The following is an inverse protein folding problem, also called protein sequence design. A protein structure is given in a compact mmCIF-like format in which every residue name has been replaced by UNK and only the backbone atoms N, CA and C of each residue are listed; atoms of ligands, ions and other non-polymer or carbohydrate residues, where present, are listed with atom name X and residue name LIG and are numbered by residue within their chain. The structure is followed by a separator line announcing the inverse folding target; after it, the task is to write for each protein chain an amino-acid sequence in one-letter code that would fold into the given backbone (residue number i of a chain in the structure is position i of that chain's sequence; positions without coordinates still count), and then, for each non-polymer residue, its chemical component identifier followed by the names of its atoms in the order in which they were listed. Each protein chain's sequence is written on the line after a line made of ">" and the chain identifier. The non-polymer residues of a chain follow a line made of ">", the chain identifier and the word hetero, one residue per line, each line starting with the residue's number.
data_IF_481063025283
#
_entry.id   IF_481063025283
#
_cell.length_a   1.000
_cell.length_b   1.000
_cell.length_c   1.000
_cell.angle_alpha   90.00
_cell.angle_beta   90.00
_cell.angle_gamma   90.00
#
_symmetry.space_group_name_H-M   'P 1'
#
loop_
_entity.id
_entity.type
_entity.pdbx_description
1 polymer ?
#
# COMPACT_ATOMS: atom_id res chain seq x y z
N UNK A 1 -48.92 -2.16 -23.82
CA UNK A 1 -49.22 -0.60 -23.09
C UNK A 1 -49.63 -1.56 -22.02
N UNK A 2 -49.28 -1.61 -20.77
CA UNK A 2 -47.91 -0.59 -20.37
C UNK A 2 -47.50 -1.24 -19.16
N UNK A 3 -45.98 -1.68 -19.57
CA UNK A 3 -45.00 -2.43 -18.59
C UNK A 3 -44.36 -0.98 -17.57
N UNK A 4 -44.50 -0.30 -16.40
CA UNK A 4 -44.66 0.10 -15.76
C UNK A 4 -43.08 -0.11 -15.50
N UNK A 5 -41.88 0.41 -15.26
CA UNK A 5 -40.34 0.22 -14.57
C UNK A 5 -40.62 0.64 -13.29
N UNK A 6 -40.49 -0.25 -12.05
CA UNK A 6 -40.02 -0.16 -10.44
C UNK A 6 -38.82 0.90 -10.55
N UNK A 7 -38.89 1.92 -10.48
CA UNK A 7 -37.70 3.01 -9.87
C UNK A 7 -37.25 2.76 -8.24
N UNK A 8 -36.51 1.73 -8.00
CA UNK A 8 -35.84 1.94 -6.68
C UNK A 8 -35.09 3.07 -6.82
N UNK A 9 -35.19 4.51 -6.63
CA UNK A 9 -34.26 5.31 -6.19
C UNK A 9 -34.75 6.26 -5.67
N UNK A 10 -35.34 5.87 -4.04
CA UNK A 10 -35.79 6.98 -3.41
C UNK A 10 -35.69 7.06 -2.06
N UNK A 11 -34.60 6.63 -1.54
CA UNK A 11 -34.23 6.41 -0.35
C UNK A 11 -32.47 7.38 -0.10
N UNK A 12 -32.06 7.40 -0.88
CA UNK A 12 -30.81 8.43 -0.86
C UNK A 12 -30.31 9.94 -0.50
N UNK A 13 -32.04 10.76 -0.52
CA UNK A 13 -32.00 12.22 -0.53
C UNK A 13 -32.30 12.15 1.21
N UNK A 14 -33.30 11.81 1.88
CA UNK A 14 -33.60 11.46 3.07
C UNK A 14 -32.61 10.90 3.80
N UNK A 15 -31.70 9.69 3.68
CA UNK A 15 -30.36 9.55 4.53
C UNK A 15 -28.85 10.69 4.53
N UNK A 16 -28.80 11.26 3.41
CA UNK A 16 -27.93 12.56 3.16
C UNK A 16 -28.45 13.60 4.52
N UNK A 17 -29.82 13.92 4.69
CA UNK A 17 -30.22 14.93 5.23
C UNK A 17 -30.20 14.71 6.76
N UNK A 18 -30.65 13.40 7.04
CA UNK A 18 -30.55 12.46 8.38
C UNK A 18 -29.24 12.73 8.98
N UNK A 19 -28.62 11.93 8.30
CA UNK A 19 -27.04 11.64 8.20
C UNK A 19 -26.09 13.76 8.57
N UNK A 20 -26.44 14.39 8.17
CA UNK A 20 -26.57 16.04 7.81
C UNK A 20 -26.61 16.57 9.59
N UNK A 21 -28.29 16.02 10.10
CA UNK A 21 -28.69 16.49 11.28
C UNK A 21 -28.12 15.92 12.36
N UNK A 22 -27.84 14.54 11.97
CA UNK A 22 -27.14 14.46 13.87
C UNK A 22 -25.37 14.54 13.70
N UNK A 23 -24.65 15.13 12.55
CA UNK A 23 -23.71 15.67 13.24
C UNK A 23 -23.70 16.93 13.03
N UNK A 24 -24.76 17.80 12.85
CA UNK A 24 -24.60 19.46 12.91
C UNK A 24 -25.30 19.42 15.09
N UNK A 25 -25.94 18.15 15.06
CA UNK A 25 -26.56 18.03 16.50
C UNK A 25 -25.11 18.09 17.24
N UNK A 26 -24.22 16.86 16.89
CA UNK A 26 -22.97 16.59 17.48
C UNK A 26 -21.94 17.92 17.59
N UNK A 27 -21.94 18.75 16.44
CA UNK A 27 -21.08 19.67 16.09
C UNK A 27 -21.11 21.12 17.32
N UNK A 28 -23.08 21.32 17.46
CA UNK A 28 -23.12 21.90 17.96
C UNK A 28 -23.35 22.15 19.55
N UNK A 29 -23.09 20.87 19.81
CA UNK A 29 -23.36 20.23 21.60
C UNK A 29 -21.60 20.70 21.67
N UNK A 30 -20.79 20.47 20.93
CA UNK A 30 -19.69 20.59 21.08
C UNK A 30 -18.68 21.67 21.11
N UNK A 31 -18.73 22.69 19.64
CA UNK A 31 -18.37 23.67 19.50
C UNK A 31 -19.28 25.17 19.79
N UNK A 32 -20.66 25.00 20.27
CA UNK A 32 -21.61 25.55 20.13
C UNK A 32 -21.74 27.03 19.14
N UNK A 33 -21.26 26.44 17.84
CA UNK A 33 -21.44 27.07 16.27
C UNK A 33 -22.53 26.11 15.42
N UNK A 34 -22.75 27.15 14.73
CA UNK A 34 -23.79 26.63 13.33
C UNK A 34 -22.85 26.21 12.47
N UNK A 35 -21.89 25.85 12.07
CA UNK A 35 -21.28 25.63 10.51
C UNK A 35 -19.91 25.57 11.25
N UNK A 36 -18.92 24.97 10.47
CA UNK A 36 -17.46 25.01 10.14
C UNK A 36 -16.77 26.19 9.79
N UNK A 37 -16.09 26.71 10.48
CA UNK A 37 -15.42 28.26 9.97
C UNK A 37 -14.19 28.14 9.38
N UNK A 38 -13.51 27.35 9.42
CA UNK A 38 -12.02 26.97 9.33
C UNK A 38 -11.75 25.30 8.36
N UNK A 39 -10.92 25.26 7.42
CA UNK A 39 -10.39 24.35 6.80
C UNK A 39 -9.83 23.21 7.58
N UNK A 40 -9.68 23.59 9.07
CA UNK A 40 -9.49 22.32 9.48
C UNK A 40 -10.71 21.58 10.11
N UNK A 41 -11.61 22.26 10.84
CA UNK A 41 -13.02 22.35 11.40
C UNK A 41 -13.93 21.95 10.17
N UNK A 42 -14.21 21.87 9.09
CA UNK A 42 -14.38 21.13 7.55
C UNK A 42 -13.52 19.97 7.76
N UNK A 43 -12.90 19.62 7.73
CA UNK A 43 -11.89 18.49 7.58
C UNK A 43 -12.84 17.37 8.73
N UNK A 44 -12.82 18.11 9.91
CA UNK A 44 -12.97 17.04 11.23
C UNK A 44 -14.94 16.82 10.49
N UNK A 45 -15.49 18.06 10.09
CA UNK A 45 -17.04 17.80 9.62
C UNK A 45 -17.23 16.95 8.58
N UNK A 46 -16.40 16.71 7.98
CA UNK A 46 -16.39 15.45 6.57
C UNK A 46 -16.69 14.33 7.09
N UNK A 47 -15.20 13.79 7.96
CA UNK A 47 -14.84 13.34 8.92
C UNK A 47 -15.73 12.25 9.27
N UNK A 48 -17.06 13.44 10.33
CA UNK A 48 -17.96 12.85 11.15
C UNK A 48 -19.28 12.55 10.01
N UNK A 49 -19.31 12.90 9.26
CA UNK A 49 -20.74 12.89 7.94
C UNK A 49 -19.52 11.23 7.50
N UNK A 50 -18.50 10.82 6.76
CA UNK A 50 -18.67 9.45 6.94
C UNK A 50 -18.12 8.16 7.77
N UNK A 51 -18.24 8.68 9.36
CA UNK A 51 -18.37 7.83 10.00
C UNK A 51 -19.91 7.92 10.28
N UNK A 52 -20.61 8.19 9.86
CA UNK A 52 -22.15 8.28 9.96
C UNK A 52 -22.69 7.19 8.51
N UNK A 53 -21.82 7.62 8.15
CA UNK A 53 -22.12 6.23 6.72
C UNK A 53 -21.74 5.19 6.55
N UNK A 54 -20.37 4.73 7.50
CA UNK A 54 -19.50 3.47 7.67
C UNK A 54 -20.36 2.90 9.03
N UNK A 55 -21.46 3.46 9.88
CA UNK A 55 -22.13 3.03 10.49
C UNK A 55 -23.94 3.21 10.97
N UNK A 56 -24.40 3.01 9.26
CA UNK A 56 -25.74 3.77 9.19
C UNK A 56 -26.64 2.32 9.57
N UNK A 57 -26.57 1.20 10.14
CA UNK A 57 -27.31 0.47 10.90
C UNK A 57 -27.27 0.54 12.74
N UNK A 58 -26.40 2.03 12.85
CA UNK A 58 -26.27 1.92 14.36
C UNK A 58 -27.93 2.81 14.98
N UNK A 59 -27.76 2.98 15.95
CA UNK A 59 -28.83 3.43 16.87
C UNK A 59 -28.45 5.16 16.90
N UNK A 60 -29.29 5.93 16.57
CA UNK A 60 -28.81 7.76 16.87
C UNK A 60 -28.11 8.11 18.35
N UNK A 61 -28.73 7.76 19.00
CA UNK A 61 -27.91 7.75 20.70
C UNK A 61 -26.74 6.84 21.06
N UNK A 62 -26.54 6.09 20.07
CA UNK A 62 -24.90 4.85 20.08
C UNK A 62 -24.30 5.93 18.94
N UNK A 63 -24.93 6.33 17.87
CA UNK A 63 -24.46 7.13 16.60
C UNK A 63 -23.70 8.59 17.18
N UNK A 64 -24.85 9.27 18.18
CA UNK A 64 -24.17 10.51 18.73
C UNK A 64 -23.38 10.54 19.46
N UNK A 65 -23.43 9.50 20.36
CA UNK A 65 -22.19 8.72 21.10
C UNK A 65 -20.84 9.01 20.76
N UNK A 66 -20.72 8.15 19.48
CA UNK A 66 -19.39 7.75 18.77
C UNK A 66 -19.00 9.18 18.41
N UNK A 67 -19.79 9.77 17.84
CA UNK A 67 -19.98 11.53 16.89
C UNK A 67 -18.96 12.39 18.16
N UNK A 68 -19.28 12.30 18.98
CA UNK A 68 -19.05 13.19 20.23
C UNK A 68 -17.75 12.75 20.83
N UNK A 69 -17.50 11.18 20.98
CA UNK A 69 -16.23 10.68 21.07
C UNK A 69 -14.88 11.03 20.10
N UNK A 70 -15.56 10.82 18.76
CA UNK A 70 -14.23 11.21 17.84
C UNK A 70 -14.38 12.85 17.57
N UNK A 71 -14.64 13.99 18.19
CA UNK A 71 -14.48 14.98 18.10
C UNK A 71 -13.64 15.33 19.38
N UNK A 72 -14.45 14.72 20.07
CA UNK A 72 -13.53 14.63 21.22
C UNK A 72 -12.09 14.37 21.59
N UNK A 73 -11.53 13.52 21.07
CA UNK A 73 -10.31 13.42 20.42
C UNK A 73 -9.73 14.22 19.84
N UNK A 74 -10.40 15.00 18.47
CA UNK A 74 -9.67 15.73 17.97
C UNK A 74 -9.52 17.05 18.09
N UNK A 75 -10.28 17.65 19.31
CA UNK A 75 -10.32 19.21 19.99
C UNK A 75 -9.41 19.97 19.70
N UNK A 76 -8.29 19.36 20.72
CA UNK A 76 -6.92 19.41 21.13
C UNK A 76 -5.93 19.82 20.14
N UNK A 77 -6.54 19.01 18.64
CA UNK A 77 -5.46 19.54 17.80
C UNK A 77 -5.96 20.58 16.33
N UNK A 78 -6.86 20.81 17.22
CA UNK A 78 -7.70 22.12 16.35
C UNK A 78 -7.30 23.69 17.06
N UNK A 79 -6.65 23.34 18.40
CA UNK A 79 -6.02 25.13 18.46
C UNK A 79 -5.07 25.25 17.69
N UNK A 80 -4.91 26.17 17.46
CA UNK A 80 -4.05 27.00 16.66
C UNK A 80 -2.48 27.21 17.51
N UNK A 81 -2.61 27.38 18.28
CA UNK A 81 -1.36 27.36 19.45
C UNK A 81 -0.94 25.78 19.92
N UNK A 82 -1.67 24.79 19.36
CA UNK A 82 -1.40 23.67 19.02
C UNK A 82 -0.33 23.49 18.18
N UNK A 83 1.23 23.02 17.90
CA UNK A 83 2.36 22.68 17.16
C UNK A 83 3.31 22.16 17.33
N UNK A 84 3.97 22.75 16.45
CA UNK A 84 6.02 21.49 16.78
C UNK A 84 6.11 21.41 18.47
N UNK A 85 5.74 22.39 19.39
CA UNK A 85 6.23 22.13 20.48
C UNK A 85 5.56 21.34 21.42
N UNK A 86 4.38 21.47 21.21
CA UNK A 86 3.31 20.36 21.82
C UNK A 86 3.97 18.95 21.03
N UNK A 87 3.59 18.48 20.01
CA UNK A 87 4.36 17.62 19.66
C UNK A 87 5.80 16.98 20.01
N UNK A 88 6.69 17.73 20.06
CA UNK A 88 7.84 17.41 20.51
C UNK A 88 7.58 17.01 21.71
N UNK A 89 7.07 17.72 22.31
CA UNK A 89 6.79 17.30 24.04
C UNK A 89 6.73 16.26 24.45
N UNK A 90 5.31 15.49 23.46
CA UNK A 90 5.14 14.03 23.32
C UNK A 90 6.12 13.01 23.39
N UNK A 91 6.21 13.29 21.83
CA UNK A 91 7.66 12.06 21.58
C UNK A 91 8.80 12.09 22.56
N UNK A 92 9.26 13.50 22.90
CA UNK A 92 10.07 13.40 24.14
C UNK A 92 10.08 12.54 25.65
N UNK A 93 8.60 12.89 25.87
CA UNK A 93 8.52 12.32 27.09
C UNK A 93 8.54 10.49 26.30
N UNK A 94 8.04 10.50 25.00
CA UNK A 94 8.36 8.85 24.92
C UNK A 94 9.30 8.40 25.17
N UNK A 95 10.54 9.02 24.47
CA UNK A 95 11.99 9.17 24.81
C UNK A 95 12.42 8.70 26.10
N UNK A 96 12.25 9.65 26.96
CA UNK A 96 12.67 9.84 28.38
C UNK A 96 11.81 8.55 29.07
N UNK A 97 10.81 8.73 28.21
CA UNK A 97 10.24 6.66 29.51
C UNK A 97 10.65 6.03 29.19
N UNK A 98 11.47 5.50 27.44
CA UNK A 98 11.73 4.88 27.12
C UNK A 98 13.42 4.47 27.60
N UNK A 99 14.49 5.96 27.84
CA UNK A 99 15.56 5.60 28.57
C UNK A 99 14.94 5.07 30.13
N UNK A 100 14.47 5.59 30.75
CA UNK A 100 13.88 5.93 32.16
C UNK A 100 13.31 4.17 32.59
N UNK A 101 12.53 3.08 31.88
CA UNK A 101 12.63 1.89 31.42
C UNK A 101 12.92 0.66 30.99
N UNK A 102 14.16 1.28 30.31
CA UNK A 102 15.43 0.42 30.06
C UNK A 102 16.57 0.82 31.53
N UNK A 103 16.68 1.74 32.21
CA UNK A 103 17.32 1.65 33.20
C UNK A 103 17.22 1.05 34.26
N UNK A 104 15.69 0.46 34.40
CA UNK A 104 15.32 -0.29 35.06
C UNK A 104 16.24 -1.79 35.21
N UNK A 105 16.38 -2.55 35.98
CA UNK A 105 16.96 -4.13 36.33
C UNK A 105 15.84 -4.90 35.96
N UNK A 106 16.79 -6.24 35.22
CA UNK A 106 15.71 -6.90 34.84
C UNK A 106 14.89 -7.68 36.19
N UNK A 107 15.76 -7.76 37.08
CA UNK A 107 14.96 -8.73 38.32
C UNK A 107 13.77 -7.61 38.86
N UNK A 108 13.57 -6.14 38.97
CA UNK A 108 12.79 -5.41 39.20
C UNK A 108 11.11 -5.86 38.41
N UNK A 109 11.48 -6.54 37.35
CA UNK A 109 10.45 -6.91 36.22
C UNK A 109 9.97 -8.20 36.78
N UNK A 110 10.99 -9.15 36.87
CA UNK A 110 10.74 -10.79 37.19
C UNK A 110 10.75 -11.11 38.50
N UNK A 111 10.77 -10.47 39.57
CA UNK A 111 11.18 -10.88 40.91
C UNK A 111 9.44 -10.75 41.46
N UNK A 112 8.73 -9.46 41.12
CA UNK A 112 7.15 -10.06 41.64
C UNK A 112 6.79 -10.92 40.85
N UNK A 113 6.54 -11.54 39.58
CA UNK A 113 6.31 -12.75 38.99
C UNK A 113 6.07 -13.90 39.92
N UNK A 114 7.34 -14.05 41.02
CA UNK A 114 7.55 -15.15 42.13
C UNK A 114 6.49 -15.19 43.05
N UNK A 115 6.11 -13.88 43.23
CA UNK A 115 5.15 -13.40 44.49
C UNK A 115 3.71 -14.51 44.77
N UNK A 116 3.63 -15.06 45.59
CA UNK A 116 2.25 -15.21 45.97
C UNK A 116 1.11 -15.06 45.85
N UNK A 117 0.88 -13.88 46.06
CA UNK A 117 -0.13 -13.16 45.10
C UNK A 117 0.13 -12.49 44.47
N UNK A 118 -1.40 -12.13 43.42
CA UNK A 118 -1.33 -11.10 42.09
C UNK A 118 -0.72 -9.58 42.72
N UNK A 119 0.11 -8.66 42.57
CA UNK A 119 -0.11 -7.26 42.46
C UNK A 119 -1.42 -6.16 42.07
N UNK A 120 -1.18 -5.24 42.80
CA UNK A 120 -2.24 -4.35 42.89
C UNK A 120 -2.98 -4.56 41.61
N UNK A 121 -4.88 -4.23 41.50
CA UNK A 121 -5.29 -3.79 40.10
C UNK A 121 -4.67 -2.81 39.55
N UNK A 122 -4.65 -1.81 39.71
CA UNK A 122 -4.06 -0.55 38.93
C UNK A 122 -2.67 -1.09 37.90
N UNK A 123 -1.57 -2.20 38.72
CA UNK A 123 -0.67 -3.03 38.03
C UNK A 123 -0.80 -3.69 37.19
N UNK A 124 -2.18 -4.42 37.24
CA UNK A 124 -2.31 -5.65 36.42
C UNK A 124 -3.02 -4.52 35.14
N UNK A 125 -4.02 -3.43 35.83
CA UNK A 125 -4.50 -2.35 34.26
C UNK A 125 -3.59 -2.24 33.63
N UNK A 126 -2.09 -1.70 34.37
CA UNK A 126 -1.51 -1.29 33.05
C UNK A 126 -0.37 -2.03 32.23
N UNK A 127 -0.49 -3.46 33.13
CA UNK A 127 0.33 -4.29 31.99
C UNK A 127 -0.96 -5.09 30.99
N UNK A 128 -2.45 -5.03 31.39
CA UNK A 128 -2.77 -5.50 30.24
C UNK A 128 -2.90 -4.43 29.19
N UNK A 129 -3.07 -3.01 29.59
CA UNK A 129 -2.59 -1.98 28.69
C UNK A 129 -1.72 -2.13 27.82
N UNK A 130 -0.09 -2.11 28.31
CA UNK A 130 1.15 -2.62 27.46
C UNK A 130 0.51 -4.03 26.80
N UNK A 131 0.17 -4.64 27.17
CA UNK A 131 -0.11 -5.93 26.42
C UNK A 131 -1.12 -5.36 24.54
N UNK A 132 -1.94 -5.17 25.16
CA UNK A 132 -2.84 -4.36 24.31
C UNK A 132 -2.66 -3.02 23.51
N UNK A 133 -1.06 -2.50 23.97
CA UNK A 133 -0.52 -1.71 22.95
C UNK A 133 0.37 -1.92 21.96
N UNK A 134 1.06 -3.41 22.22
CA UNK A 134 1.67 -4.55 21.52
C UNK A 134 0.85 -5.30 20.83
N UNK A 135 -0.72 -4.90 20.50
CA UNK A 135 -1.36 -6.36 19.79
C UNK A 135 -1.56 -7.45 20.01
N UNK A 136 -1.04 -7.91 21.88
CA UNK A 136 -1.31 -9.56 22.07
C UNK A 136 -2.40 -9.70 22.82
N UNK A 137 -2.86 -10.86 21.64
CA UNK A 137 -4.12 -11.19 21.55
C UNK A 137 -4.75 -11.82 22.98
N UNK A 138 -5.60 -11.01 23.87
CA UNK A 138 -6.11 -11.59 24.96
C UNK A 138 -7.38 -12.75 24.83
N UNK A 139 -7.66 -13.13 25.72
CA UNK A 139 -9.27 -13.36 25.94
C UNK A 139 -10.02 -12.51 26.40
N UNK A 140 -11.43 -12.47 25.69
CA UNK A 140 -12.00 -11.45 26.70
C UNK A 140 -12.50 -11.56 27.78
N UNK A 141 -12.67 -12.62 28.81
CA UNK A 141 -12.90 -12.76 30.03
C UNK A 141 -11.43 -13.55 30.58
N UNK A 142 -10.70 -12.82 31.22
CA UNK A 142 -9.79 -13.47 31.95
C UNK A 142 -9.27 -12.72 33.85
N UNK A 143 -9.06 -13.22 34.72
CA UNK A 143 -8.93 -12.55 35.84
C UNK A 143 -7.58 -11.96 35.62
N UNK A 144 -7.18 -11.28 36.77
CA UNK A 144 -5.94 -10.78 37.35
C UNK A 144 -5.27 -11.64 37.44
N UNK A 145 -5.39 -13.02 38.12
CA UNK A 145 -4.30 -13.66 38.31
C UNK A 145 -3.77 -14.11 37.26
N UNK A 146 -4.65 -14.86 36.09
CA UNK A 146 -4.10 -14.89 34.54
C UNK A 146 -3.63 -14.25 33.89
N UNK A 147 -3.86 -13.01 34.02
CA UNK A 147 -3.03 -11.82 33.57
C UNK A 147 -2.07 -11.70 34.17
N UNK A 148 -1.67 -11.66 35.27
CA UNK A 148 -0.61 -11.91 35.48
C UNK A 148 0.49 -12.41 35.10
N UNK A 149 -0.02 -13.83 35.57
CA UNK A 149 1.00 -15.07 35.23
C UNK A 149 1.11 -15.67 34.50
N UNK A 150 -0.20 -15.39 33.75
CA UNK A 150 0.01 -16.23 32.25
C UNK A 150 0.41 -15.52 31.09
N UNK A 151 -0.51 -14.46 30.83
CA UNK A 151 -0.18 -13.52 29.63
C UNK A 151 1.07 -12.67 30.27
N UNK A 152 0.92 -11.48 30.66
CA UNK A 152 2.22 -11.18 31.11
C UNK A 152 3.55 -12.16 31.79
N UNK A 153 3.18 -12.87 32.33
CA UNK A 153 4.35 -13.20 32.84
C UNK A 153 5.05 -14.55 31.89
N UNK A 154 4.62 -14.92 31.18
CA UNK A 154 5.16 -14.89 29.78
C UNK A 154 5.50 -14.34 28.90
N UNK A 155 5.00 -13.30 28.60
CA UNK A 155 5.72 -12.03 27.87
C UNK A 155 6.69 -11.32 28.58
N UNK A 156 6.58 -10.90 29.09
CA UNK A 156 7.96 -9.94 30.14
C UNK A 156 8.76 -10.71 29.69
N UNK A 157 8.99 -12.18 30.53
CA UNK A 157 10.21 -12.77 30.64
C UNK A 157 10.67 -13.22 28.67
N UNK A 158 9.85 -13.48 27.95
CA UNK A 158 10.22 -13.26 26.46
C UNK A 158 10.71 -12.01 26.34
N UNK A 159 10.40 -11.16 26.61
CA UNK A 159 11.10 -9.93 25.94
C UNK A 159 12.12 -9.79 26.92
N UNK A 160 12.66 -9.69 28.26
CA UNK A 160 13.75 -9.58 28.68
C UNK A 160 14.84 -10.63 28.45
N UNK A 161 14.60 -12.14 28.62
CA UNK A 161 15.41 -12.95 27.96
C UNK A 161 16.25 -13.04 26.43
N UNK A 162 15.33 -12.13 25.42
CA UNK A 162 15.64 -11.91 24.06
C UNK A 162 16.78 -10.92 24.10
N UNK A 163 17.25 -10.35 25.03
CA UNK A 163 18.14 -9.68 26.01
C UNK A 163 19.18 -10.28 25.96
N UNK A 164 19.54 -11.16 26.63
CA UNK A 164 20.33 -11.60 27.37
C UNK A 164 21.12 -13.55 26.94
N UNK A 165 20.50 -13.78 26.25
CA UNK A 165 21.19 -15.08 24.84
C UNK A 165 21.12 -14.69 23.95
N UNK A 166 22.22 -14.40 23.20
CA UNK A 166 23.27 -14.05 22.02
C UNK A 166 22.02 -14.59 20.74
N UNK A 167 22.28 -13.83 19.69
CA UNK A 167 21.16 -14.24 18.18
C UNK A 167 20.91 -15.35 17.91
N UNK A 168 21.10 -16.87 18.72
CA UNK A 168 20.74 -18.07 18.16
C UNK A 168 18.97 -18.22 18.69
N UNK A 169 18.45 -17.52 19.72
CA UNK A 169 16.95 -17.97 20.49
C UNK A 169 16.33 -16.54 19.05
N UNK A 170 16.50 -15.55 18.30
CA UNK A 170 16.07 -14.79 17.34
C UNK A 170 15.44 -15.23 16.42
N UNK A 171 15.97 -16.48 16.15
CA UNK A 171 15.82 -16.80 14.41
C UNK A 171 14.34 -17.63 14.43
N UNK A 172 13.54 -18.02 15.52
CA UNK A 172 12.36 -18.25 15.75
C UNK A 172 11.24 -17.54 16.23
N UNK A 173 11.68 -16.73 16.78
CA UNK A 173 10.48 -15.70 17.42
C UNK A 173 11.09 -13.97 17.59
N UNK A 174 10.46 -13.34 16.15
CA UNK A 174 11.06 -11.85 16.66
C UNK A 174 10.25 -11.33 18.01
N UNK A 175 11.17 -11.02 18.92
CA UNK A 175 10.82 -9.95 19.91
C UNK A 175 10.29 -8.91 19.68
N UNK A 176 8.68 -8.96 20.23
CA UNK A 176 7.60 -8.11 19.77
C UNK A 176 8.08 -7.07 21.01
N UNK A 177 9.16 -6.39 20.86
CA UNK A 177 9.90 -5.72 22.09
C UNK A 177 9.85 -4.53 22.65
N UNK A 178 9.27 -4.38 23.89
CA UNK A 178 9.09 -3.16 24.88
C UNK A 178 10.37 -2.79 24.95
N UNK A 179 11.59 -3.42 24.40
CA UNK A 179 12.54 -2.67 24.37
C UNK A 179 13.73 -2.87 23.19
N UNK A 180 12.81 -3.86 22.41
CA UNK A 180 14.08 -3.64 21.49
C UNK A 180 12.99 -2.93 19.94
N UNK A 181 11.87 -2.85 19.75
CA UNK A 181 10.59 -1.69 19.02
C UNK A 181 9.98 -1.29 19.93
N UNK A 182 10.48 -0.27 20.89
CA UNK A 182 9.29 0.67 21.72
C UNK A 182 8.50 1.05 20.93
N UNK A 183 8.48 1.82 19.79
CA UNK A 183 7.36 2.22 18.98
C UNK A 183 6.94 1.21 18.01
N UNK A 184 6.76 0.10 17.96
CA UNK A 184 6.05 -0.63 17.21
C UNK A 184 4.93 -1.00 17.67
N UNK A 185 4.03 0.18 17.49
CA UNK A 185 2.80 -0.09 18.86
C UNK A 185 1.58 0.21 17.85
N UNK A 186 0.44 -0.54 18.33
CA UNK A 186 -1.08 -0.67 17.65
C UNK A 186 -1.84 0.03 18.31
N UNK A 187 -2.71 1.19 16.92
CA UNK A 187 -3.51 1.80 17.70
C UNK A 187 -5.07 1.56 17.83
N UNK A 188 -4.84 0.01 18.08
CA UNK A 188 -6.63 -0.48 17.22
C UNK A 188 -7.27 -0.88 18.86
N UNK A 189 -6.30 -0.89 19.72
CA UNK A 189 -7.52 -0.50 21.48
C UNK A 189 -6.59 0.00 22.01
N UNK A 190 -6.61 1.22 21.35
CA UNK A 190 -6.89 2.86 21.99
C UNK A 190 -7.27 3.34 23.17
N UNK A 191 -8.98 3.10 22.84
CA UNK A 191 -9.52 3.16 23.55
C UNK A 191 -9.49 2.56 24.93
N UNK A 192 -9.00 1.35 24.81
CA UNK A 192 -9.44 0.48 25.99
C UNK A 192 -8.04 0.73 26.49
N UNK A 193 -7.14 1.07 26.46
CA UNK A 193 -5.62 1.71 26.45
C UNK A 193 -6.44 2.52 27.39
N UNK A 194 -6.72 3.59 27.25
CA UNK A 194 -6.96 4.97 27.76
C UNK A 194 -8.22 4.68 29.31
N UNK A 195 -9.17 3.79 29.04
CA UNK A 195 -9.48 3.37 30.33
C UNK A 195 -9.15 2.36 31.17
N UNK A 196 -8.00 1.96 30.58
CA UNK A 196 -7.52 0.39 31.98
C UNK A 196 -6.59 1.85 32.21
N UNK A 197 -5.85 2.86 31.97
CA UNK A 197 -4.74 4.02 32.42
C UNK A 197 -5.58 4.63 33.24
N UNK A 198 -6.92 4.87 32.93
CA UNK A 198 -8.00 6.09 34.02
C UNK A 198 -8.37 5.37 34.99
N UNK A 199 -8.65 3.95 34.81
CA UNK A 199 -8.87 2.84 36.17
C UNK A 199 -7.47 3.11 36.70
N UNK A 200 -6.22 2.50 36.20
CA UNK A 200 -5.13 2.08 37.49
C UNK A 200 -4.82 3.74 38.03
N UNK A 201 -5.16 4.49 37.72
CA UNK A 201 -4.97 6.25 37.89
C UNK A 201 -6.08 6.17 39.46
N UNK A 202 -6.91 6.46 39.27
CA UNK A 202 -8.36 6.00 39.82
C UNK A 202 -8.23 4.91 41.27
N UNK A 203 -7.72 3.73 41.12
CA UNK A 203 -7.28 2.59 41.78
C UNK A 203 -5.81 3.11 42.71
N UNK A 204 -5.29 3.53 41.93
CA UNK A 204 -3.45 3.99 42.56
C UNK A 204 -3.57 5.31 41.64
N UNK A 205 -3.47 6.16 42.56
CA UNK A 205 -2.77 7.45 42.26
C UNK A 205 -1.24 7.74 41.93
N UNK A 206 -0.15 8.52 40.99
CA UNK A 206 1.13 8.14 41.10
C UNK A 206 1.30 9.37 41.84
N UNK A 207 2.63 8.74 42.85
CA UNK A 207 3.33 9.36 43.27
C UNK A 207 2.66 9.26 44.92
N UNK A 208 1.19 8.66 45.11
CA UNK A 208 0.56 8.89 46.57
C UNK A 208 0.66 6.80 47.22
N UNK A 209 0.16 6.14 45.91
CA UNK A 209 -0.34 4.96 46.43
C UNK A 209 1.03 4.37 46.76
N UNK A 210 1.57 3.52 47.78
CA UNK A 210 2.64 2.32 47.88
C UNK A 210 2.68 1.46 47.14
N UNK A 211 2.05 0.92 46.09
CA UNK A 211 2.42 0.07 45.22
C UNK A 211 2.90 -0.02 43.86
N UNK A 212 3.44 1.32 43.67
CA UNK A 212 3.93 2.28 43.19
C UNK A 212 5.65 2.24 43.41
N UNK A 213 6.06 2.43 44.94
CA UNK A 213 6.77 2.74 45.80
C UNK A 213 7.90 0.87 45.79
N UNK A 214 6.74 -0.24 45.76
CA UNK A 214 7.42 -1.50 45.86
C UNK A 214 7.55 -1.85 44.66
N UNK A 215 6.67 -1.00 43.50
CA UNK A 215 7.12 -2.12 42.05
C UNK A 215 7.72 -0.78 41.21
N UNK A 216 9.02 -0.19 41.21
CA UNK A 216 9.34 0.83 40.52
C UNK A 216 9.24 0.98 39.12
N UNK A 217 10.14 -1.04 38.88
CA UNK A 217 9.66 -0.84 37.26
C UNK A 217 8.66 -0.71 36.43
N UNK A 218 6.98 -1.18 37.36
CA UNK A 218 6.01 -1.06 37.25
C UNK A 218 5.24 0.56 36.96
N UNK A 219 5.95 1.23 38.13
CA UNK A 219 5.65 2.53 37.73
C UNK A 219 6.20 3.45 36.60
N UNK A 220 7.47 2.92 36.24
CA UNK A 220 7.86 3.59 35.10
C UNK A 220 7.54 2.64 33.65
N UNK A 221 6.44 1.86 34.01
CA UNK A 221 5.66 1.27 32.87
C UNK A 221 4.66 1.64 33.22
N UNK A 222 3.90 2.00 33.60
CA UNK A 222 2.82 3.05 33.43
C UNK A 222 2.72 4.27 33.20
N UNK A 223 3.83 5.00 33.50
CA UNK A 223 3.86 6.32 32.78
C UNK A 223 4.99 6.31 31.25
N UNK A 224 5.63 4.92 30.86
CA UNK A 224 5.41 4.47 29.41
C UNK A 224 4.22 4.36 28.93
N UNK A 225 3.47 3.52 29.45
CA UNK A 225 2.07 3.11 28.62
C UNK A 225 1.57 4.85 28.59
N UNK A 226 1.33 5.27 29.45
CA UNK A 226 0.41 6.75 29.03
C UNK A 226 0.93 7.55 28.03
N UNK A 227 2.87 8.08 28.26
CA UNK A 227 3.48 8.39 27.05
C UNK A 227 2.81 8.15 25.47
N UNK A 228 3.07 6.68 25.66
CA UNK A 228 3.14 5.55 24.41
C UNK A 228 1.06 6.02 23.94
N UNK A 229 0.46 5.97 24.42
CA UNK A 229 -0.88 6.36 24.31
C UNK A 229 -1.57 7.54 23.87
N UNK A 230 -0.46 8.72 24.58
CA UNK A 230 -0.48 10.30 24.05
C UNK A 230 0.34 10.60 22.42
N UNK A 231 1.05 9.80 22.23
CA UNK A 231 1.45 9.71 21.32
C UNK A 231 1.01 8.85 19.97
N UNK A 232 0.27 7.69 20.02
CA UNK A 232 -0.51 6.54 19.64
C UNK A 232 -1.88 7.88 19.19
N UNK A 233 -2.19 8.36 20.19
CA UNK A 233 -3.35 9.59 20.05
C UNK A 233 -3.09 10.77 18.74
N UNK A 234 -1.93 10.94 19.49
CA UNK A 234 -1.51 12.55 18.27
C UNK A 234 -1.53 11.77 16.90
N UNK A 235 -0.82 10.51 16.54
CA UNK A 235 -0.60 10.03 15.38
C UNK A 235 -1.74 10.07 14.72
N UNK A 236 -2.96 9.09 15.22
CA UNK A 236 -4.27 8.62 14.74
C UNK A 236 -5.04 9.77 14.47
N UNK A 237 -5.17 10.88 15.49
CA UNK A 237 -6.64 11.65 15.56
C UNK A 237 -5.70 13.46 14.68
N UNK A 238 -4.53 13.40 14.38
CA UNK A 238 -4.06 14.81 13.98
C UNK A 238 -4.11 14.69 12.51
N UNK A 239 -5.15 15.38 11.86
CA UNK A 239 -5.46 15.66 10.49
C UNK A 239 -4.23 15.95 9.56
N UNK A 240 -4.07 15.55 8.53
CA UNK A 240 -3.76 16.49 7.40
C UNK A 240 -3.71 18.49 7.26
N UNK A 241 -5.21 18.64 7.54
CA UNK A 241 -5.25 19.77 7.55
C UNK A 241 -5.26 20.96 8.50
N UNK A 242 -4.59 20.20 9.81
CA UNK A 242 -3.80 20.44 11.03
C UNK A 242 -3.00 21.49 11.05
N UNK A 243 -3.11 22.50 11.45
CA UNK A 243 -1.43 23.20 11.61
C UNK A 243 -0.37 22.46 12.45
N UNK A 244 -0.79 21.69 12.87
CA UNK A 244 0.68 20.79 13.77
C UNK A 244 0.68 19.49 12.60
N UNK A 245 0.29 19.51 12.19
CA UNK A 245 0.12 18.20 10.98
C UNK A 245 1.31 17.72 10.86
N UNK A 246 2.01 18.58 9.46
CA UNK A 246 3.31 18.74 9.01
C UNK A 246 4.20 18.12 9.91
N UNK A 247 4.15 19.37 11.20
CA UNK A 247 5.60 18.71 12.69
C UNK A 247 5.28 17.25 12.94
N UNK A 248 4.14 16.87 13.22
CA UNK A 248 3.72 15.57 13.92
C UNK A 248 4.56 14.28 12.54
N UNK A 249 4.51 15.07 11.17
CA UNK A 249 5.20 13.44 10.47
C UNK A 249 6.21 13.73 10.58
N UNK A 250 6.77 15.22 10.47
CA UNK A 250 8.68 14.96 10.86
C UNK A 250 9.15 14.09 12.22
N UNK A 251 8.10 14.78 13.16
CA UNK A 251 8.66 13.94 14.20
C UNK A 251 8.34 12.23 14.56
N UNK A 252 7.57 12.13 13.90
CA UNK A 252 7.13 10.23 14.01
C UNK A 252 7.89 9.45 12.50
N UNK A 253 8.00 10.39 11.62
CA UNK A 253 8.98 9.52 10.85
C UNK A 253 10.13 9.09 11.08
N UNK A 254 10.65 7.71 10.39
CA UNK A 254 12.31 7.58 11.50
C UNK A 254 13.15 8.46 10.98
N UNK A 255 14.29 8.12 11.40
CA UNK A 255 15.08 9.35 10.67
C UNK A 255 16.10 8.39 9.97
N UNK A 256 15.63 9.06 9.05
CA UNK A 256 16.29 8.61 7.02
C UNK A 256 18.12 8.20 7.79
N UNK A 257 17.93 6.47 7.58
CA UNK A 257 19.01 5.72 7.67
C UNK A 257 20.38 6.22 6.37
N UNK A 258 21.34 6.90 7.07
CA UNK A 258 22.62 6.88 6.35
C UNK A 258 22.55 5.62 5.39
N UNK A 259 23.59 5.90 4.27
CA UNK A 259 23.88 4.62 3.18
C UNK A 259 25.27 3.89 3.72
N UNK A 260 25.50 4.23 4.82
CA UNK A 260 26.11 3.53 5.80
C UNK A 260 25.97 2.20 7.11
N UNK A 261 24.79 2.87 7.23
CA UNK A 261 23.86 2.42 8.85
C UNK A 261 22.78 1.24 8.17
N UNK A 262 22.06 1.20 6.86
CA UNK A 262 21.31 0.46 6.07
C UNK A 262 21.68 -0.63 6.09
N UNK A 263 20.85 -1.91 6.39
CA UNK A 263 21.40 -3.15 5.89
C UNK A 263 20.54 -3.82 4.85
N UNK A 264 19.72 -3.00 4.15
CA UNK A 264 18.99 -3.57 2.72
C UNK A 264 18.91 -2.38 1.95
N UNK A 265 19.12 -2.79 1.03
CA UNK A 265 19.35 -2.04 -0.59
C UNK A 265 18.54 -2.29 -2.00
N UNK A 266 17.65 -1.20 -1.98
CA UNK A 266 16.70 -1.53 -3.43
C UNK A 266 17.87 -1.08 -4.72
N UNK A 267 18.08 -2.06 -5.65
CA UNK A 267 18.93 -2.40 -6.58
C UNK A 267 18.01 -2.10 -7.68
N UNK A 268 18.23 -1.67 -8.91
CA UNK A 268 17.30 -1.98 -10.08
C UNK A 268 18.32 -2.48 -11.40
N UNK A 269 18.01 -3.22 -11.96
CA UNK A 269 18.53 -3.77 -13.18
C UNK A 269 18.41 -2.49 -14.57
N UNK A 270 19.41 -2.73 -15.65
CA UNK A 270 19.02 -1.90 -17.02
C UNK A 270 17.69 -1.80 -17.39
N UNK A 271 16.95 -2.97 -17.29
CA UNK A 271 15.40 -2.93 -17.72
C UNK A 271 14.45 -2.51 -16.70
N UNK A 272 14.72 -1.72 -15.48
CA UNK A 272 14.00 -1.19 -14.80
C UNK A 272 13.45 -2.41 -13.35
N UNK A 273 14.23 -3.35 -13.85
CA UNK A 273 13.73 -4.76 -12.89
C UNK A 273 14.50 -4.10 -11.20
N UNK A 274 13.46 -4.23 -10.38
CA UNK A 274 13.92 -4.26 -9.03
C UNK A 274 14.19 -5.84 -8.08
N UNK A 275 15.48 -5.29 -7.71
CA UNK A 275 16.08 -6.63 -6.82
C UNK A 275 16.38 -5.70 -5.40
N UNK A 276 16.82 -7.09 -4.47
CA UNK A 276 16.46 -6.54 -3.24
C UNK A 276 18.59 -7.09 -2.60
N UNK A 277 18.91 -6.09 -2.09
CA UNK A 277 20.58 -6.88 -1.91
C UNK A 277 20.58 -6.71 -0.05
N UNK A 278 21.03 -7.78 0.87
CA UNK A 278 21.01 -7.64 1.84
C UNK A 278 22.38 -7.85 2.68
N UNK A 279 23.20 -6.63 3.26
CA UNK A 279 24.80 -6.63 3.31
C UNK A 279 25.21 -7.72 4.31
N UNK A 280 24.21 -7.93 5.36
CA UNK A 280 24.41 -8.52 6.72
C UNK A 280 24.50 -9.66 6.14
N UNK A 281 23.67 -10.90 5.36
CA UNK A 281 23.39 -12.17 4.50
C UNK A 281 25.03 -12.03 3.59
N UNK A 282 24.35 -11.19 3.06
CA UNK A 282 24.89 -10.77 1.43
C UNK A 282 24.67 -11.90 0.44
N UNK A 283 23.33 -11.54 0.52
CA UNK A 283 22.43 -12.10 -0.73
C UNK A 283 21.36 -11.22 -1.11
N UNK A 284 21.04 -11.79 -1.81
CA UNK A 284 19.91 -11.12 -3.15
C UNK A 284 18.76 -11.70 -3.05
N UNK A 285 17.33 -11.30 -2.68
CA UNK A 285 16.25 -11.09 -2.94
C UNK A 285 15.30 -10.33 -4.27
N UNK A 286 14.33 -11.25 -4.97
CA UNK A 286 13.95 -10.60 -5.99
C UNK A 286 12.60 -10.00 -6.00
N UNK A 287 12.69 -10.37 -4.55
CA UNK A 287 11.21 -10.00 -4.01
C UNK A 287 11.29 -8.91 -3.24
N UNK A 288 10.56 -8.10 -2.76
CA UNK A 288 10.25 -7.10 -1.64
C UNK A 288 10.63 -7.99 -0.11
N UNK A 289 11.41 -7.59 0.47
CA UNK A 289 11.52 -8.50 2.04
C UNK A 289 10.61 -7.78 2.89
N UNK A 290 9.69 -8.19 3.92
CA UNK A 290 9.00 -7.93 4.67
C UNK A 290 9.87 -6.64 5.69
N UNK A 291 10.97 -7.13 5.86
CA UNK A 291 11.72 -6.35 7.05
C UNK A 291 12.30 -4.87 6.13
N UNK A 292 11.96 -4.58 4.96
CA UNK A 292 12.65 -3.73 3.84
C UNK A 292 13.32 -2.48 4.15
N UNK A 293 14.21 -1.64 4.95
CA UNK A 293 13.91 -0.42 5.27
C UNK A 293 15.02 0.05 4.35
N UNK A 294 15.61 -0.09 3.25
CA UNK A 294 15.90 0.37 2.28
C UNK A 294 15.20 1.63 1.45
N UNK A 295 13.94 1.46 1.72
CA UNK A 295 13.43 2.55 0.90
C UNK A 295 13.33 3.95 0.40
N UNK A 296 14.38 4.65 1.52
CA UNK A 296 14.66 6.23 1.19
C UNK A 296 16.19 5.97 0.87
N UNK A 297 16.92 5.35 0.33
CA UNK A 297 18.41 5.06 -0.31
C UNK A 297 17.54 4.96 -1.98
N UNK A 298 17.59 5.76 -2.44
CA UNK A 298 17.97 6.20 -3.94
C UNK A 298 19.41 4.72 -4.32
N UNK A 299 19.28 4.55 -5.36
CA UNK A 299 19.97 3.63 -6.06
C UNK A 299 21.30 4.10 -6.39
N UNK A 300 20.99 5.62 -6.67
CA UNK A 300 22.01 6.21 -7.23
C UNK A 300 23.28 6.42 -5.82
N UNK A 301 22.69 6.27 -4.87
CA UNK A 301 23.20 7.15 -3.37
C UNK A 301 23.92 5.81 -2.78
N UNK A 302 23.90 4.46 -3.16
CA UNK A 302 24.51 2.99 -3.02
C UNK A 302 26.11 3.36 -2.62
N UNK A 303 26.86 2.84 -1.83
CA UNK A 303 28.04 3.07 -1.71
C UNK A 303 28.56 2.07 -2.77
N UNK A 304 29.92 2.85 -3.21
CA UNK A 304 31.10 2.27 -4.43
C UNK A 304 31.30 0.65 -3.58
N UNK A 305 31.39 0.46 -2.26
CA UNK A 305 31.83 -0.41 -1.83
C UNK A 305 31.12 -1.83 -2.36
N UNK A 306 29.55 -1.02 -1.64
CA UNK A 306 28.67 -2.16 -1.57
C UNK A 306 28.00 -2.76 -2.97
N UNK A 307 28.09 -1.35 -3.93
CA UNK A 307 27.82 -2.04 -5.09
C UNK A 307 29.11 -2.92 -5.82
N UNK A 308 30.43 -2.78 -5.29
CA UNK A 308 30.88 -3.96 -6.00
C UNK A 308 30.57 -5.53 -5.34
N UNK A 309 30.08 -5.65 -4.03
CA UNK A 309 29.61 -6.37 -3.23
C UNK A 309 28.87 -7.14 -4.00
N UNK A 310 27.52 -6.28 -4.48
CA UNK A 310 26.49 -6.81 -5.07
C UNK A 310 26.95 -6.86 -6.58
N UNK A 311 27.51 -6.83 -7.16
CA UNK A 311 28.08 -7.27 -9.01
C UNK A 311 28.71 -8.38 -8.62
N UNK A 312 29.48 -8.68 -7.33
CA UNK A 312 30.23 -10.23 -6.87
C UNK A 312 29.52 -11.09 -7.02
N UNK A 313 28.41 -11.30 -6.35
CA UNK A 313 26.70 -11.99 -5.59
C UNK A 313 26.23 -11.89 -6.92
N UNK A 314 26.08 -10.97 -7.92
CA UNK A 314 24.80 -11.25 -9.35
C UNK A 314 26.38 -12.41 -10.30
N UNK A 315 27.43 -11.76 -9.95
CA UNK A 315 28.22 -12.49 -10.65
C UNK A 315 28.35 -14.57 -10.52
N UNK A 316 28.71 -14.25 -8.96
CA UNK A 316 28.55 -15.81 -8.58
C UNK A 316 27.04 -16.88 -8.85
N UNK A 317 26.01 -15.88 -8.41
CA UNK A 317 24.90 -16.87 -8.60
C UNK A 317 24.20 -16.25 -10.03
N UNK A 318 24.59 -17.36 -10.93
CA UNK A 318 23.84 -17.26 -12.27
C UNK A 318 22.19 -17.82 -12.36
N UNK A 319 21.48 -18.28 -11.07
CA UNK A 319 20.20 -18.56 -11.24
C UNK A 319 19.21 -16.87 -10.98
N UNK A 320 19.63 -16.37 -10.55
CA UNK A 320 19.35 -15.15 -9.74
C UNK A 320 19.84 -14.30 -11.07
N UNK A 321 20.90 -14.21 -11.61
CA UNK A 321 21.00 -13.45 -13.05
C UNK A 321 20.03 -14.09 -14.17
N UNK A 322 19.69 -15.62 -14.25
CA UNK A 322 18.95 -15.99 -15.55
C UNK A 322 17.46 -14.98 -14.95
N UNK A 323 16.92 -15.51 -13.67
CA UNK A 323 15.77 -15.03 -13.65
C UNK A 323 15.66 -13.80 -13.46
N UNK A 324 16.51 -12.63 -13.17
CA UNK A 324 16.66 -10.83 -13.62
C UNK A 324 16.30 -11.10 -14.80
N UNK A 325 17.22 -11.42 -15.55
CA UNK A 325 17.14 -11.89 -17.19
C UNK A 325 15.38 -12.23 -17.97
N UNK A 326 15.44 -12.80 -17.41
CA UNK A 326 13.87 -13.46 -17.65
C UNK A 326 12.81 -12.30 -17.29
N UNK A 327 12.64 -12.07 -16.04
CA UNK A 327 11.82 -10.86 -15.64
C UNK A 327 12.05 -9.28 -16.60
N UNK A 328 13.02 -9.11 -16.61
CA UNK A 328 13.39 -8.39 -17.77
C UNK A 328 12.25 -8.12 -19.17
N UNK A 329 13.00 -9.28 -19.68
CA UNK A 329 12.45 -9.66 -21.08
C UNK A 329 11.38 -9.88 -21.18
N UNK A 330 10.20 -10.20 -19.69
CA UNK A 330 9.25 -10.45 -19.84
C UNK A 330 8.46 -9.02 -20.05
N UNK A 331 8.82 -8.02 -18.71
CA UNK A 331 8.67 -6.42 -18.84
C UNK A 331 8.46 -5.81 -20.15
N UNK A 332 10.19 -6.05 -20.57
CA UNK A 332 10.02 -5.30 -22.05
C UNK A 332 8.83 -6.12 -22.90
N UNK A 333 8.51 -7.38 -23.22
CA UNK A 333 7.90 -7.99 -23.94
C UNK A 333 6.24 -7.36 -23.49
N UNK A 334 5.99 -7.41 -22.21
CA UNK A 334 4.39 -6.37 -21.96
C UNK A 334 4.65 -4.80 -22.46
N UNK A 335 5.94 -4.51 -21.95
CA UNK A 335 5.62 -2.95 -22.56
C UNK A 335 5.66 -2.74 -24.30
N UNK A 336 6.33 -4.09 -24.92
CA UNK A 336 5.99 -3.66 -26.39
C UNK A 336 5.07 -4.17 -26.78
N UNK A 337 4.15 -4.85 -26.03
CA UNK A 337 2.85 -5.34 -26.39
C UNK A 337 1.86 -4.03 -26.05
N UNK A 338 2.09 -3.19 -24.88
CA UNK A 338 1.32 -1.96 -24.63
C UNK A 338 1.24 -0.95 -25.52
N UNK A 339 2.25 -1.17 -26.58
CA UNK A 339 3.04 -0.30 -27.42
C UNK A 339 2.30 -0.77 -29.24
N UNK A 340 1.87 -1.60 -29.46
CA UNK A 340 1.50 -2.55 -30.18
C UNK A 340 0.22 -1.98 -30.73
N UNK A 341 0.20 -1.08 -31.82
CA UNK A 341 -0.75 -0.86 -33.00
C UNK A 341 -1.43 -1.81 -33.65
N UNK A 342 -2.54 -2.56 -33.24
CA UNK A 342 -3.21 -3.25 -34.07
C UNK A 342 -3.87 -3.29 -35.22
N UNK A 343 -3.97 -3.39 -36.17
CA UNK A 343 -4.46 -2.65 -37.50
C UNK A 343 -5.61 -3.93 -37.30
N UNK A 344 -7.29 -3.59 -37.43
CA UNK A 344 -8.38 -4.59 -37.29
C UNK A 344 -8.47 -4.66 -38.92
N UNK A 345 -8.42 -5.78 -39.69
CA UNK A 345 -8.25 -5.76 -41.06
C UNK A 345 -9.56 -6.99 -41.53
N UNK A 346 -9.76 -6.69 -42.79
CA UNK A 346 -10.82 -7.63 -43.27
C UNK A 346 -10.83 -8.45 -44.44
N UNK A 347 -11.10 -9.78 -44.07
CA UNK A 347 -10.80 -10.99 -45.45
C UNK A 347 -12.11 -10.41 -46.06
N UNK A 348 -11.62 -10.45 -47.66
CA UNK A 348 -13.13 -9.62 -48.79
C UNK A 348 -13.48 -11.39 -48.92
N UNK A 349 -12.46 -12.39 -48.73
CA UNK A 349 -13.39 -13.69 -49.42
C UNK A 349 -14.06 -14.54 -48.27
N UNK A 350 -13.79 -14.17 -47.17
CA UNK A 350 -14.32 -15.04 -46.38
C UNK A 350 -15.46 -13.98 -44.96
N UNK A 351 -15.24 -12.53 -45.89
CA UNK A 351 -15.75 -12.08 -44.57
C UNK A 351 -15.69 -11.88 -43.15
N UNK A 352 -14.16 -12.04 -42.97
CA UNK A 352 -14.07 -12.50 -41.53
C UNK A 352 -13.22 -11.16 -40.71
N UNK A 353 -13.25 -11.01 -40.13
CA UNK A 353 -12.30 -10.18 -39.20
C UNK A 353 -10.97 -10.95 -38.52
N UNK A 354 -10.00 -9.79 -39.01
CA UNK A 354 -8.64 -10.37 -38.17
C UNK A 354 -7.81 -9.14 -38.25
N UNK A 355 -6.63 -9.42 -36.96
CA UNK A 355 -5.87 -8.34 -36.66
C UNK A 355 -4.86 -8.21 -36.74
N UNK A 356 -3.69 -7.46 -37.40
CA UNK A 356 -2.48 -7.47 -37.54
C UNK A 356 -1.85 -6.37 -37.01
N UNK A 357 -0.76 -7.41 -36.25
CA UNK A 357 0.29 -6.37 -35.48
C UNK A 357 1.49 -5.99 -36.47
N UNK A 358 1.58 -4.74 -36.97
CA UNK A 358 2.39 -4.16 -37.82
C UNK A 358 3.81 -4.45 -38.02
N UNK A 359 4.09 -3.81 -36.55
CA UNK A 359 5.44 -4.07 -36.14
C UNK A 359 5.79 -5.58 -35.62
N UNK A 360 5.28 -6.36 -35.49
CA UNK A 360 5.47 -7.66 -34.74
C UNK A 360 5.24 -9.05 -36.14
N UNK A 361 4.89 -8.69 -37.19
CA UNK A 361 4.26 -9.55 -38.64
C UNK A 361 3.31 -10.52 -38.20
N UNK A 362 2.64 -10.71 -37.23
CA UNK A 362 1.78 -11.66 -37.10
C UNK A 362 0.81 -11.12 -36.70
N UNK A 363 -0.62 -12.14 -37.33
CA UNK A 363 -2.05 -12.26 -37.54
C UNK A 363 -2.78 -12.91 -36.01
N UNK A 364 -3.80 -12.65 -35.87
CA UNK A 364 -4.78 -12.78 -34.68
C UNK A 364 -6.20 -13.03 -35.11
N UNK A 365 -6.52 -14.14 -35.07
CA UNK A 365 -8.27 -14.34 -35.49
C UNK A 365 -8.71 -13.40 -34.51
N UNK A 366 -8.61 -13.02 -33.13
CA UNK A 366 -9.00 -12.42 -32.09
C UNK A 366 -8.76 -11.39 -31.74
N UNK A 367 -9.79 -10.05 -31.39
CA UNK A 367 -8.65 -9.21 -30.34
C UNK A 367 -7.86 -9.45 -29.64
N UNK A 368 -6.77 -8.86 -30.15
CA UNK A 368 -5.41 -8.85 -28.57
C UNK A 368 -6.31 -8.32 -27.73
N UNK A 369 -5.91 -8.94 -26.17
CA UNK A 369 -6.37 -8.52 -24.90
C UNK A 369 -6.04 -7.22 -24.79
N UNK A 370 -4.73 -6.51 -25.39
CA UNK A 370 -4.55 -5.16 -25.19
C UNK A 370 -4.03 -4.37 -26.29
N UNK A 371 -3.76 -3.54 -26.64
CA UNK A 371 -2.71 -2.92 -27.80
C UNK A 371 -4.44 -1.51 -27.91
N UNK A 372 -4.05 -0.10 -29.23
CA UNK A 372 -4.78 0.38 -29.74
C UNK A 372 -5.11 0.10 -30.74
N UNK A 373 -6.45 -0.01 -31.19
CA UNK A 373 -7.31 -0.40 -32.32
C UNK A 373 -7.16 0.82 -33.65
N UNK A 374 -6.51 0.16 -34.52
CA UNK A 374 -6.84 1.67 -35.84
C UNK A 374 -7.82 0.38 -36.80
N UNK A 375 -8.97 1.48 -36.76
CA UNK A 375 -9.74 0.35 -37.73
C UNK A 375 -9.64 0.48 -39.42
N UNK A 376 -10.41 -1.14 -40.07
CA UNK A 376 -9.67 -1.53 -41.46
C UNK A 376 -10.43 0.09 -42.34
N UNK A 377 -11.26 0.95 -42.09
CA UNK A 377 -11.61 2.10 -42.73
C UNK A 377 -11.12 3.29 -42.64
N UNK A 378 -10.31 3.26 -41.31
CA UNK A 378 -9.16 4.91 -40.77
C UNK A 378 -7.82 4.23 -41.59
N UNK A 379 -7.92 3.40 -41.56
CA UNK A 379 -6.04 2.59 -41.58
C UNK A 379 -6.03 2.95 -42.81
N UNK A 380 -4.46 4.11 -43.89
CA UNK A 380 -4.62 4.38 -44.57
C UNK A 380 -2.96 3.74 -45.02
N UNK A 381 -2.55 2.86 -44.52
CA UNK A 381 -1.63 1.90 -44.47
C UNK A 381 -2.67 0.57 -45.76
N UNK A 382 -3.61 0.27 -44.62
CA UNK A 382 -4.65 -0.75 -45.15
C UNK A 382 -5.24 -0.51 -46.84
N UNK A 383 -6.02 0.66 -46.66
CA UNK A 383 -6.60 0.94 -48.22
C UNK A 383 -5.00 1.50 -48.96
N UNK A 384 -3.85 1.57 -49.41
CA UNK A 384 -2.49 1.63 -49.81
C UNK A 384 -2.62 0.44 -50.19
N UNK A 385 -2.81 -0.60 -49.42
CA UNK A 385 -2.30 -1.96 -49.81
C UNK A 385 -3.46 -2.70 -51.05
N UNK A 386 -4.59 -2.49 -50.40
CA UNK A 386 -5.84 -2.66 -51.32
C UNK A 386 -5.71 -2.44 -53.06
N UNK A 387 -5.65 -0.67 -52.86
CA UNK A 387 -5.51 0.16 -54.27
C UNK A 387 -3.90 -0.76 -54.85
N UNK A 388 -2.54 -1.25 -54.32
CA UNK A 388 -1.76 -1.67 -54.91
C UNK A 388 -2.19 -2.77 -55.60
N UNK A 389 -3.04 -3.53 -54.62
CA UNK A 389 -3.62 -5.05 -55.30
C UNK A 389 -4.32 -4.93 -56.56
N UNK A 390 -5.61 -4.03 -56.32
CA UNK A 390 -6.68 -3.57 -57.49
C UNK A 390 -5.57 -3.09 -58.71
N UNK A 391 -4.56 -1.81 -58.50
CA UNK A 391 -3.79 -1.53 -59.10
C UNK A 391 -3.06 -2.95 -60.54
N UNK A 392 -2.42 -3.75 -59.62
CA UNK A 392 -1.91 -5.23 -59.83
C UNK A 392 -2.79 -6.15 -60.73
N UNK A 393 -3.65 -6.11 -60.31
CA UNK A 393 -5.07 -7.03 -60.75
C UNK A 393 -5.41 -6.11 -62.39
N UNK A 394 -5.55 -5.09 -62.35
CA UNK A 394 -5.27 -4.31 -63.65
C UNK A 394 -4.26 -4.72 -64.34
N UNK A 395 -3.10 -4.06 -64.13
CA UNK A 395 -2.56 -4.23 -64.82
C UNK A 395 -1.99 -5.87 -65.72
N UNK A 396 -2.14 -6.43 -64.63
CA UNK A 396 -2.71 -8.18 -65.32
C UNK A 396 -3.86 -8.40 -66.40
N UNK A 397 -4.44 -7.63 -66.14
CA UNK A 397 -5.53 -7.83 -66.81
C UNK A 397 -5.65 -6.92 -68.23
N UNK A 398 -4.59 -6.03 -68.25
CA UNK A 398 -4.19 -4.78 -69.07
C UNK A 398 -3.31 -5.47 -70.25
N UNK A 399 -2.24 -6.49 -69.54
CA UNK A 399 -1.12 -7.75 -70.16
C UNK A 399 -1.52 -8.26 -70.86
N UNK A 400 -3.01 -9.26 -70.08
CA UNK A 400 -3.93 -10.07 -71.17
C UNK A 400 -4.55 -9.73 -72.00
N UNK A 401 -5.19 -8.51 -72.22
CA UNK A 401 -5.48 -7.94 -73.11
C UNK A 401 -5.08 -7.33 -74.30
N UNK A 402 -4.25 -6.83 -74.09
CA UNK A 402 -2.95 -6.38 -74.89
C UNK A 402 -2.21 -7.57 -75.44
N UNK A 403 -2.05 -8.87 -74.96
CA UNK A 403 -1.20 -10.18 -75.77
C UNK A 403 -2.48 -10.72 -76.69
N UNK A 404 -4.26 -10.24 -75.97
CA UNK A 404 -5.27 -10.87 -76.65
C UNK A 404 -5.47 -10.12 -78.16
N UNK A 405 -4.97 -8.85 -77.98
CA UNK A 405 -5.51 -7.45 -79.12
C UNK A 405 -4.26 -7.60 -79.93
N UNK A 406 -2.81 -7.95 -79.46
CA UNK A 406 -1.97 -8.16 -80.56
C UNK A 406 -1.88 -9.75 -81.45
N UNK A 407 -2.29 -10.86 -80.20
CA UNK A 407 -2.92 -12.35 -81.16
C UNK A 407 -3.55 -12.24 -82.20
N UNK A 408 -4.49 -10.73 -81.86
CA UNK A 408 -5.94 -10.68 -82.67
C UNK A 408 -4.73 -10.08 -84.15
N UNK A 409 -3.75 -9.12 -84.22
CA UNK A 409 -3.33 -8.54 -84.88
C UNK A 409 -2.05 -9.06 -86.19
N UNK A 410 -1.90 -10.38 -84.99
CA UNK A 410 -0.88 -11.63 -86.12
C UNK A 410 -1.39 -12.50 -86.68
N UNK A 411 -3.19 -13.02 -86.62
CA UNK A 411 -3.43 -13.48 -87.18
C UNK A 411 -3.85 -12.67 -88.89
N UNK A 412 -3.42 -13.50 -89.78
CA UNK A 412 -3.73 -12.84 -90.98
C UNK A 412 -4.77 -12.84 -91.23
N UNK A 413 -5.25 -11.41 -91.52
CA UNK A 413 -5.97 -10.84 -92.82
C UNK A 413 -5.90 -11.52 -93.41
N UNK A 414 -7.00 -12.58 -94.20
CA UNK A 414 -7.45 -12.83 -95.15
C UNK A 414 -7.08 -12.39 -96.55
N UNK A 415 -6.10 -11.76 -97.18
CA UNK A 415 -5.85 -11.19 -98.54
C UNK A 415 -5.37 -12.48 -98.68
N UNK A 416 -5.72 -13.33 -99.54
CA UNK A 416 -5.47 -14.66 -99.71
C UNK A 416 -4.52 -14.54 -101.45
N UNK A 417 -3.98 -15.13 -101.87
CA UNK A 417 -3.44 -16.25 -102.74
C UNK A 417 -4.98 -15.83 -104.03
N UNK A 418 -4.56 -14.90 -105.30
CA UNK A 418 -4.21 -15.59 -106.72
C UNK A 418 -3.03 -14.79 -106.93
N UNK A 419 -1.96 -15.85 -107.65
CA UNK A 419 -1.98 -16.75 -108.73
C UNK A 419 -0.73 -17.33 -108.64
N UNK A 420 -0.50 -18.73 -108.83
CA UNK A 420 0.44 -19.77 -109.14
C UNK A 420 0.90 -19.73 -110.69
N UNK A 421 2.17 -20.08 -110.55
CA UNK A 421 2.32 -20.57 -112.12
C UNK A 421 3.42 -20.74 -112.66
N UNK A 422 4.58 -21.73 -113.03
CA UNK A 422 4.99 -22.52 -113.77
C UNK A 422 6.29 -21.60 -114.91
N UNK A 423 7.04 -22.70 -114.13
CA UNK A 423 8.04 -23.13 -114.79
C UNK A 423 9.04 -22.91 -116.44
N UNK A 424 10.61 -23.27 -116.10
CA UNK A 424 11.53 -23.43 -117.15
C UNK A 424 11.43 -22.58 -118.33
N UNK A 425 12.61 -21.86 -118.64
CA UNK A 425 13.98 -22.74 -119.08
C UNK A 425 14.82 -21.94 -118.43
#
# INVERSE_FOLDING_TARGET
>A
METEPFVGDADAPQQQDHAHELVLYAWRRSFEKQCPENDAERAVYERLLSLVADHEDTDDEALISLLLRDIGAKVQYLDPDWGFVDASNIVSRVDDRIIALQEQSKKQFLDPLSWDMPPHKAVVAVVEAVLLLFDVPLPLMIDDEDMWRACWGLWIVKNIDAHSSGWEWMSHNEPIGLFTKPYALSVTNLDRVYELLGTATTLAPPGEHRCWHHLPAYACLRDWAGACAAYLHMVEHCLPEFDGYEAVQRLVTPPKRTPKDNVWFRCETEDGINYFYNRLYQSITLDRPEDFDGAHIAPKNIPSVVKELIAEILHADVSTRIELERRGKQKIHAHLLNQDEWVECLDTHTQSKYYYSVRHYKVSPNPPEHGVFETYRESVAYAAVLRLQAAYRRRRVEHKTQVRKAKRGTLPSFSAFTSKGRTKA
#
